data_IF_241600553652
#
_entry.id   IF_241600553652
#
_cell.length_a   1.000
_cell.length_b   1.000
_cell.length_c   1.000
_cell.angle_alpha   90.00
_cell.angle_beta   90.00
_cell.angle_gamma   90.00
#
_symmetry.space_group_name_H-M   'P 1'
#
loop_
_entity.id
_entity.type
_entity.pdbx_description
1 polymer ?
#
# COMPACT_ATOMS: atom_id res chain seq x y z
N UNK A 1 5.23 -10.99 29.86
CA UNK A 1 4.96 -11.66 28.29
C UNK A 1 3.86 -10.50 27.93
N UNK A 2 3.34 -10.40 28.86
CA UNK A 2 2.30 -9.15 28.20
C UNK A 2 2.39 -7.73 27.83
N UNK A 3 3.40 -7.25 28.92
CA UNK A 3 4.27 -6.17 28.34
C UNK A 3 4.71 -5.73 27.28
N UNK A 4 5.81 -6.81 26.92
CA UNK A 4 6.59 -6.85 25.08
C UNK A 4 5.83 -6.67 24.39
N UNK A 5 4.43 -7.29 24.02
CA UNK A 5 3.68 -6.84 23.16
C UNK A 5 2.63 -5.87 23.57
N UNK A 6 2.75 -5.19 24.40
CA UNK A 6 2.04 -3.61 24.26
C UNK A 6 3.12 -2.67 23.73
N UNK A 7 4.31 -2.96 24.35
CA UNK A 7 5.20 -1.87 23.95
C UNK A 7 6.07 -2.08 22.04
N UNK A 8 5.65 -3.51 21.73
CA UNK A 8 6.15 -3.10 20.65
C UNK A 8 4.89 -3.56 19.22
N UNK A 9 3.58 -3.31 20.13
CA UNK A 9 2.83 -2.61 18.76
C UNK A 9 2.41 -1.55 18.44
N UNK A 10 3.13 -0.31 18.56
CA UNK A 10 2.80 0.78 18.31
C UNK A 10 4.22 0.90 17.04
N UNK A 11 5.54 0.09 17.80
CA UNK A 11 6.46 -0.10 16.32
C UNK A 11 6.07 -0.97 15.55
N UNK A 12 5.30 -1.74 15.22
CA UNK A 12 5.19 -2.87 14.50
C UNK A 12 3.99 -1.61 13.49
N UNK A 13 3.48 -0.96 13.81
CA UNK A 13 2.52 -0.80 12.88
C UNK A 13 3.72 0.34 12.04
N UNK A 14 4.30 0.82 12.91
CA UNK A 14 5.02 2.27 12.09
C UNK A 14 6.38 1.43 11.30
N UNK A 15 6.10 0.12 11.64
CA UNK A 15 7.29 -0.38 10.38
C UNK A 15 6.82 -0.94 9.86
N UNK A 16 5.46 -1.73 9.85
CA UNK A 16 4.40 -2.21 8.76
C UNK A 16 4.31 -1.36 7.81
N UNK A 17 4.15 -0.21 8.08
CA UNK A 17 3.77 0.82 7.23
C UNK A 17 4.49 1.13 6.15
N UNK A 18 6.03 1.63 6.95
CA UNK A 18 6.82 2.03 6.27
C UNK A 18 7.66 0.47 5.06
N UNK A 19 7.28 -0.28 5.72
CA UNK A 19 7.70 -1.43 4.74
C UNK A 19 6.75 -1.46 3.16
N UNK A 20 5.35 -1.26 3.78
CA UNK A 20 4.07 -0.89 2.88
C UNK A 20 4.58 -0.01 1.70
N UNK A 21 4.75 1.45 2.18
CA UNK A 21 5.16 2.05 1.39
C UNK A 21 6.23 1.95 0.40
N UNK A 22 7.57 1.47 0.81
CA UNK A 22 8.30 0.73 0.33
C UNK A 22 8.72 -0.49 -0.83
N UNK A 23 7.29 -1.20 -0.49
CA UNK A 23 6.83 -1.99 -0.97
C UNK A 23 5.68 -1.62 -2.39
N UNK A 24 5.21 -0.55 -2.16
CA UNK A 24 4.70 0.17 -3.48
C UNK A 24 5.53 0.77 -4.17
N UNK A 25 5.94 1.63 -3.65
CA UNK A 25 7.56 2.38 -4.14
C UNK A 25 8.27 1.01 -5.30
N UNK A 26 8.79 0.22 -4.83
CA UNK A 26 9.80 -0.73 -5.46
C UNK A 26 8.60 -1.26 -6.53
N UNK A 27 7.35 -1.58 -6.20
CA UNK A 27 6.50 -2.50 -7.51
C UNK A 27 6.79 -1.01 -8.21
N UNK A 28 6.32 -0.05 -8.44
CA UNK A 28 6.72 1.15 -9.55
C UNK A 28 7.71 1.74 -10.24
N UNK A 29 8.99 0.73 -9.62
CA UNK A 29 10.22 0.87 -9.65
C UNK A 29 10.16 -0.09 -10.58
N UNK A 30 10.20 -1.30 -10.52
CA UNK A 30 9.77 -2.34 -11.00
C UNK A 30 9.31 -2.36 -12.38
N UNK A 31 8.14 -1.85 -12.36
CA UNK A 31 7.48 -1.74 -13.58
C UNK A 31 8.07 -1.06 -14.79
N UNK A 32 8.83 0.35 -14.38
CA UNK A 32 9.85 1.27 -14.86
C UNK A 32 11.08 1.00 -15.29
N UNK A 33 11.59 -0.09 -14.73
CA UNK A 33 12.54 -0.41 -15.31
C UNK A 33 12.51 -1.63 -16.04
N UNK A 34 11.37 -2.59 -16.46
CA UNK A 34 10.60 -3.45 -16.92
C UNK A 34 10.60 -2.98 -18.42
N UNK A 35 9.98 -1.80 -18.03
CA UNK A 35 9.55 -0.57 -19.10
C UNK A 35 10.53 -0.23 -20.12
N UNK A 36 11.39 0.39 -19.01
CA UNK A 36 13.03 1.03 -19.68
C UNK A 36 13.52 -0.06 -20.63
N UNK A 37 13.58 -1.81 -19.96
CA UNK A 37 14.43 -2.41 -20.72
C UNK A 37 13.52 -3.29 -21.81
N UNK A 38 11.90 -3.29 -22.05
CA UNK A 38 11.57 -3.31 -23.03
C UNK A 38 11.60 -2.46 -23.93
N UNK A 39 11.74 -1.15 -24.01
CA UNK A 39 11.59 0.17 -24.75
C UNK A 39 12.98 -0.27 -25.57
N UNK A 40 14.01 -0.33 -24.77
CA UNK A 40 15.52 -0.62 -25.07
C UNK A 40 15.81 -1.44 -26.31
N UNK A 41 14.65 -2.41 -25.99
CA UNK A 41 14.48 -4.12 -26.73
C UNK A 41 13.80 -4.04 -28.17
N UNK A 42 13.25 -2.44 -28.70
CA UNK A 42 12.64 -2.33 -29.24
C UNK A 42 10.95 -1.89 -29.33
N UNK A 43 10.39 -1.85 -27.83
CA UNK A 43 8.89 -1.75 -28.26
C UNK A 43 8.48 -0.10 -28.12
N UNK A 44 7.64 0.01 -29.11
CA UNK A 44 6.48 1.17 -29.08
C UNK A 44 6.66 1.82 -27.63
N UNK A 45 7.26 3.08 -27.52
CA UNK A 45 6.85 4.05 -26.36
C UNK A 45 5.33 4.17 -26.34
N UNK A 46 4.84 4.21 -27.20
CA UNK A 46 3.02 4.95 -27.15
C UNK A 46 2.67 3.53 -27.70
N UNK A 47 3.10 1.73 -27.86
CA UNK A 47 2.37 1.16 -27.71
C UNK A 47 1.26 0.59 -26.50
N UNK A 48 0.18 -0.16 -27.07
CA UNK A 48 -1.11 -0.85 -25.84
C UNK A 48 -0.03 -1.50 -24.99
N UNK A 49 0.93 -2.25 -25.16
CA UNK A 49 1.63 -2.51 -23.98
C UNK A 49 2.42 -1.56 -22.80
N UNK A 50 3.00 -0.45 -23.60
CA UNK A 50 3.13 0.51 -22.84
C UNK A 50 2.00 1.00 -21.61
N UNK A 51 1.27 1.56 -22.48
CA UNK A 51 -0.10 1.99 -21.86
C UNK A 51 -0.78 0.80 -20.84
N UNK A 52 -0.20 -0.38 -20.82
CA UNK A 52 -1.58 -0.76 -19.98
C UNK A 52 -0.03 -1.38 -19.12
N UNK A 53 1.04 -1.46 -19.19
CA UNK A 53 1.89 -1.36 -17.71
C UNK A 53 1.93 0.07 -16.73
N UNK A 54 1.76 1.60 -18.09
CA UNK A 54 1.39 2.50 -16.99
C UNK A 54 0.65 2.54 -16.32
N UNK A 55 -1.16 1.99 -17.15
CA UNK A 55 -1.98 2.00 -16.24
C UNK A 55 -1.97 1.60 -15.03
N UNK A 56 -1.49 0.19 -14.85
CA UNK A 56 -1.16 -0.83 -13.58
C UNK A 56 -0.19 -0.38 -13.23
N UNK A 57 0.67 0.20 -12.95
CA UNK A 57 1.05 1.13 -12.08
C UNK A 57 0.35 1.94 -11.81
N UNK A 58 -0.36 2.66 -12.10
CA UNK A 58 -0.71 4.06 -11.38
C UNK A 58 -2.21 3.23 -10.61
N UNK A 59 -2.79 2.08 -11.13
CA UNK A 59 -3.61 1.40 -10.55
C UNK A 59 -3.08 0.83 -8.63
N UNK A 60 -1.51 0.43 -9.10
CA UNK A 60 -1.00 0.17 -7.83
C UNK A 60 -0.84 1.15 -7.02
N UNK A 61 -0.40 2.37 -7.76
CA UNK A 61 -0.15 3.28 -6.46
C UNK A 61 -1.49 4.05 -5.56
N UNK A 62 -2.49 3.73 -6.47
CA UNK A 62 -3.77 4.23 -6.40
C UNK A 62 -4.19 3.02 -4.77
N UNK A 63 -3.86 1.93 -5.25
CA UNK A 63 -4.59 0.74 -4.71
C UNK A 63 -3.42 0.83 -3.24
N UNK A 64 -2.48 1.27 -3.27
CA UNK A 64 -1.36 2.00 -1.85
C UNK A 64 -1.68 2.93 -1.64
N UNK A 65 -2.09 4.08 -1.76
CA UNK A 65 -2.96 5.17 -1.52
C UNK A 65 -4.23 4.90 -0.46
N UNK A 66 -4.75 4.15 -1.26
CA UNK A 66 -6.47 3.80 -0.46
C UNK A 66 -6.36 3.34 0.55
N UNK A 67 -5.41 2.01 0.73
CA UNK A 67 -4.67 1.37 1.86
C UNK A 67 -4.15 2.21 2.88
N UNK A 68 -3.49 3.29 2.97
CA UNK A 68 -2.88 3.89 3.88
C UNK A 68 -4.00 4.97 4.53
N UNK A 69 -4.98 5.26 3.35
CA UNK A 69 -6.41 6.15 3.88
C UNK A 69 -7.30 5.47 4.85
N UNK A 70 -7.57 4.15 4.56
CA UNK A 70 -8.18 3.14 5.13
C UNK A 70 -7.39 2.97 6.60
N UNK A 71 -6.14 2.87 7.04
CA UNK A 71 -5.63 2.28 8.40
C UNK A 71 -5.02 3.50 9.07
N UNK A 72 -5.68 4.87 8.23
CA UNK A 72 -6.01 6.29 9.06
C UNK A 72 -7.52 6.61 9.40
N UNK A 73 -8.12 5.53 8.73
CA UNK A 73 -9.56 5.99 8.88
C UNK A 73 -9.94 5.45 9.99
N UNK A 74 -10.59 5.96 10.81
CA UNK A 74 -11.20 5.90 12.54
C UNK A 74 -12.68 4.49 12.04
N UNK A 75 -12.54 3.28 12.34
CA UNK A 75 -13.84 2.26 12.34
C UNK A 75 -14.68 2.99 13.18
N UNK A 76 -15.82 3.01 12.93
CA UNK A 76 -17.08 3.26 13.64
C UNK A 76 -16.96 3.04 14.60
N UNK A 77 -17.17 3.72 15.64
CA UNK A 77 -17.25 3.87 17.57
C UNK A 77 -18.38 2.55 17.64
N UNK A 78 -18.18 1.22 17.98
CA UNK A 78 -19.33 0.63 18.22
C UNK A 78 -19.68 0.91 19.43
N UNK A 79 -20.59 2.04 19.67
CA UNK A 79 -21.09 2.53 20.77
C UNK A 79 -21.20 1.49 21.59
N UNK A 80 -20.48 1.68 22.45
CA UNK A 80 -20.49 0.70 23.84
C UNK A 80 -21.84 1.01 24.72
N UNK A 81 -22.79 0.31 24.15
CA UNK A 81 -24.05 0.12 24.49
C UNK A 81 -24.42 -0.65 25.77
N UNK A 82 -23.60 0.16 26.88
CA UNK A 82 -23.75 0.27 28.84
C UNK A 82 -25.22 -0.10 28.74
N UNK A 83 -25.95 -1.36 28.51
CA UNK A 83 -26.36 -1.86 29.29
C UNK A 83 -26.19 -2.28 30.58
N UNK A 84 -26.14 -1.13 31.21
CA UNK A 84 -26.24 -1.01 32.85
C UNK A 84 -27.34 -1.38 33.08
N UNK A 85 -28.01 -2.69 33.29
CA UNK A 85 -28.96 -3.70 33.64
C UNK A 85 -28.47 -4.03 35.05
N UNK A 86 -28.79 -3.05 35.74
CA UNK A 86 -28.95 -3.70 37.74
C UNK A 86 -28.64 -2.83 38.24
#
# INVERSE_FOLDING_TARGET
AAGLRRESLPWHVVVGLFVYILAVANAAIGFLEKLTFLESSGLAKYGAEAYLVNFTAIVTILYGALVIFIVFSKAPQDDDFSYSAI
#
